data_IF_736006938412
#
_entry.id   IF_736006938412
#
_cell.length_a   1.000
_cell.length_b   1.000
_cell.length_c   1.000
_cell.angle_alpha   90.00
_cell.angle_beta   90.00
_cell.angle_gamma   90.00
#
_symmetry.space_group_name_H-M   'P 1'
#
loop_
_entity.id
_entity.type
_entity.pdbx_description
1 polymer ?
#
# COMPACT_ATOMS: atom_id res chain seq x y z
N UNK A 1 -6.54 22.31 -9.35
CA UNK A 1 -5.89 21.66 -8.19
C UNK A 1 -5.53 20.70 -8.39
N UNK A 2 -4.03 21.06 -8.48
CA UNK A 2 -2.78 20.34 -8.33
C UNK A 2 -3.07 18.98 -7.53
N UNK A 3 -3.50 17.81 -8.32
CA UNK A 3 -3.36 16.53 -7.46
C UNK A 3 -1.99 16.05 -7.07
N UNK A 4 -1.78 15.64 -6.32
CA UNK A 4 -0.23 15.13 -6.04
C UNK A 4 -0.89 13.79 -6.11
N UNK A 5 0.25 13.25 -7.04
CA UNK A 5 0.08 11.56 -7.44
C UNK A 5 1.02 11.19 -6.32
N UNK A 6 1.00 9.96 -5.71
CA UNK A 6 2.03 9.46 -4.79
C UNK A 6 1.79 7.73 -5.52
N UNK A 7 3.67 7.66 -5.84
CA UNK A 7 3.83 6.28 -6.01
C UNK A 7 4.66 5.46 -4.74
N UNK A 8 3.74 4.34 -4.08
CA UNK A 8 3.91 3.46 -3.45
C UNK A 8 4.78 2.05 -3.86
N UNK A 9 6.21 1.90 -4.03
CA UNK A 9 6.75 0.87 -4.51
C UNK A 9 6.92 -0.23 -3.32
N UNK A 10 6.11 -1.63 -3.70
CA UNK A 10 5.67 -2.82 -3.39
C UNK A 10 7.56 -3.44 -3.17
N UNK A 11 8.12 -3.65 -1.65
CA UNK A 11 9.34 -4.48 -1.57
C UNK A 11 8.79 -6.04 -0.70
N UNK A 12 8.07 -7.23 -1.31
CA UNK A 12 8.28 -8.19 -0.72
C UNK A 12 8.92 -8.99 -0.16
N UNK A 13 9.26 -9.33 1.29
CA UNK A 13 10.03 -9.97 1.77
C UNK A 13 9.78 -11.55 2.23
N UNK A 14 8.80 -12.21 0.95
CA UNK A 14 8.30 -13.28 1.40
C UNK A 14 9.50 -14.41 0.65
N UNK A 15 9.13 -15.86 1.17
CA UNK A 15 10.20 -16.78 0.87
C UNK A 15 10.34 -17.38 -0.45
N UNK A 16 9.51 -17.10 -1.11
CA UNK A 16 9.38 -17.08 -2.75
C UNK A 16 10.81 -16.63 -3.51
N UNK A 17 10.67 -15.48 -2.75
CA UNK A 17 12.42 -14.29 -3.34
C UNK A 17 13.19 -14.38 -2.58
N UNK A 18 13.05 -14.96 -1.33
CA UNK A 18 14.26 -14.62 -0.47
C UNK A 18 14.28 -16.01 1.30
N UNK A 19 14.20 -17.29 0.84
CA UNK A 19 14.27 -18.09 1.52
C UNK A 19 15.44 -19.07 1.62
N UNK A 20 15.92 -18.39 2.41
CA UNK A 20 17.41 -19.52 3.56
C UNK A 20 18.33 -18.11 4.32
N UNK A 21 18.24 -17.86 5.22
CA UNK A 21 18.43 -17.47 6.38
C UNK A 21 20.01 -16.62 6.05
N UNK A 22 20.33 -15.55 4.62
CA UNK A 22 21.24 -15.03 4.95
C UNK A 22 21.29 -14.00 4.31
N UNK A 23 22.17 -13.26 4.88
CA UNK A 23 22.89 -11.50 4.71
C UNK A 23 22.22 -11.02 2.75
N UNK A 24 22.34 -12.27 2.11
CA UNK A 24 22.37 -12.04 0.77
C UNK A 24 20.46 -11.33 0.58
N UNK A 25 19.95 -12.12 1.40
CA UNK A 25 18.13 -12.00 1.47
C UNK A 25 17.92 -10.11 1.44
N UNK A 26 18.40 -9.75 2.70
CA UNK A 26 18.53 -8.33 3.15
C UNK A 26 19.30 -7.47 2.39
N UNK A 27 20.12 -8.37 1.58
CA UNK A 27 21.07 -7.54 0.26
C UNK A 27 20.06 -6.57 -1.27
N UNK A 28 19.53 -7.59 -1.18
CA UNK A 28 18.44 -7.97 -2.48
C UNK A 28 17.47 -6.95 -2.50
N UNK A 29 16.83 -6.73 -1.04
CA UNK A 29 16.02 -6.15 -0.85
C UNK A 29 16.04 -4.95 -0.80
N UNK A 30 17.08 -4.30 -0.13
CA UNK A 30 17.96 -2.80 -0.35
C UNK A 30 18.54 -2.67 -1.26
N UNK A 31 18.68 -3.27 -2.79
CA UNK A 31 19.39 -2.84 -3.89
C UNK A 31 17.90 -3.03 -4.31
N UNK A 32 16.66 -3.26 -4.53
CA UNK A 32 15.15 -3.35 -4.87
C UNK A 32 14.79 -1.76 -4.27
N UNK A 33 15.26 -1.44 -2.97
CA UNK A 33 14.82 -0.06 -2.22
C UNK A 33 15.65 0.94 -2.75
N UNK A 34 16.70 1.12 -2.99
CA UNK A 34 17.45 1.78 -3.55
C UNK A 34 17.05 2.28 -5.41
N UNK A 35 16.78 1.25 -5.75
CA UNK A 35 16.14 1.29 -7.35
C UNK A 35 15.15 1.78 -7.18
N UNK A 36 13.97 1.29 -6.61
CA UNK A 36 12.77 2.03 -6.44
C UNK A 36 12.80 3.61 -6.24
N UNK A 37 13.72 3.86 -5.10
CA UNK A 37 13.64 5.23 -4.63
C UNK A 37 14.55 6.40 -5.98
N UNK A 38 15.45 5.22 -7.12
CA UNK A 38 16.31 6.11 -8.02
C UNK A 38 15.29 5.89 -9.09
N UNK A 39 14.36 5.31 -9.38
CA UNK A 39 12.62 5.31 -9.93
C UNK A 39 11.97 6.80 -9.45
N UNK A 40 11.99 7.29 -8.57
CA UNK A 40 11.22 8.63 -8.15
C UNK A 40 10.05 7.91 -7.12
N UNK A 41 10.36 6.44 -6.41
CA UNK A 41 8.70 6.29 -5.45
C UNK A 41 8.81 7.15 -4.27
N UNK A 42 7.99 7.71 -3.89
CA UNK A 42 7.34 8.43 -3.15
C UNK A 42 7.71 7.92 -1.60
N UNK A 43 6.93 6.21 -1.41
CA UNK A 43 6.84 5.62 -0.63
C UNK A 43 7.45 4.06 -0.98
N UNK A 44 8.11 3.70 -0.07
CA UNK A 44 8.31 1.90 -0.06
C UNK A 44 7.70 1.22 1.10
N UNK A 45 7.04 0.49 0.29
CA UNK A 45 6.02 -0.48 1.16
C UNK A 45 6.79 -2.16 1.38
N UNK A 46 7.15 -2.07 2.78
CA UNK A 46 7.63 -3.76 2.94
C UNK A 46 7.05 -4.53 3.43
N UNK A 47 6.42 -5.64 2.89
CA UNK A 47 5.87 -6.72 3.20
C UNK A 47 6.71 -7.92 4.09
N UNK A 48 6.36 -8.56 4.52
CA UNK A 48 7.07 -9.83 5.30
C UNK A 48 5.97 -11.01 4.90
N UNK A 49 4.48 -10.69 4.76
CA UNK A 49 3.43 -11.63 4.70
C UNK A 49 2.92 -11.99 3.29
N UNK A 50 2.39 -12.84 2.68
CA UNK A 50 1.65 -13.03 1.18
C UNK A 50 0.31 -12.92 2.04
N UNK A 51 -0.02 -12.01 0.83
CA UNK A 51 -1.56 -11.70 0.98
C UNK A 51 -2.30 -12.72 0.20
N UNK A 52 -1.59 -13.45 -0.81
CA UNK A 52 -2.19 -14.41 -1.76
C UNK A 52 -2.81 -14.97 -1.31
N UNK A 53 -4.49 -15.58 -1.88
CA UNK A 53 -5.24 -16.61 -1.53
C UNK A 53 -4.87 -17.84 -1.40
N UNK A 54 -5.01 -18.27 -0.13
CA UNK A 54 -4.34 -19.74 0.22
C UNK A 54 -2.89 -19.16 0.64
N UNK A 55 -2.25 -18.95 0.57
CA UNK A 55 -0.44 -18.21 1.02
C UNK A 55 -1.13 -18.74 2.83
N UNK A 56 0.24 -19.38 3.32
CA UNK A 56 0.63 -19.70 4.50
C UNK A 56 0.73 -18.65 5.66
N UNK A 57 -0.02 -18.25 6.08
CA UNK A 57 0.50 -17.29 7.21
C UNK A 57 1.45 -17.34 7.72
N UNK A 58 2.82 -16.54 7.74
CA UNK A 58 4.11 -16.67 8.93
C UNK A 58 3.29 -16.02 10.11
N UNK A 59 4.49 -16.94 11.43
CA UNK A 59 4.25 -16.60 12.43
C UNK A 59 4.95 -15.29 12.65
N UNK A 60 4.98 -14.34 14.26
CA UNK A 60 5.00 -13.14 14.37
C UNK A 60 6.37 -13.02 14.49
N UNK A 61 7.48 -13.88 14.68
CA UNK A 61 8.28 -13.94 14.94
C UNK A 61 9.33 -14.45 13.36
N UNK A 62 8.59 -15.16 12.40
CA UNK A 62 8.85 -15.24 11.01
C UNK A 62 8.79 -14.47 10.36
N UNK A 63 7.82 -13.53 10.30
CA UNK A 63 7.44 -11.80 9.95
C UNK A 63 8.21 -10.83 10.48
N UNK A 64 8.76 -11.38 11.58
CA UNK A 64 9.81 -9.81 12.38
C UNK A 64 11.35 -10.34 11.59
N UNK A 65 11.51 -11.84 11.93
CA UNK A 65 13.22 -12.28 11.30
C UNK A 65 12.89 -11.88 9.73
N UNK A 66 11.97 -11.75 8.88
CA UNK A 66 12.29 -11.17 7.68
C UNK A 66 12.38 -9.71 7.61
N UNK A 67 11.96 -9.01 8.47
CA UNK A 67 11.82 -7.48 8.44
C UNK A 67 12.92 -6.71 8.98
N UNK A 68 13.59 -7.44 10.26
CA UNK A 68 14.25 -6.82 11.39
C UNK A 68 15.39 -6.30 10.17
N UNK A 69 16.00 -7.72 9.58
CA UNK A 69 17.53 -6.96 8.76
C UNK A 69 17.62 -6.37 7.63
N UNK A 70 16.58 -6.34 7.12
CA UNK A 70 15.89 -4.92 6.22
C UNK A 70 16.09 -3.58 7.10
N UNK A 71 15.15 -3.25 7.86
CA UNK A 71 14.60 -2.27 8.87
C UNK A 71 15.81 -2.00 9.76
N UNK A 72 17.34 -2.48 10.20
CA UNK A 72 18.52 -2.21 10.83
C UNK A 72 19.00 -1.38 10.17
N UNK A 73 19.15 -1.52 8.93
CA UNK A 73 20.47 -1.37 7.14
C UNK A 73 19.56 0.02 7.08
N UNK A 74 18.30 0.35 7.25
CA UNK A 74 17.84 1.71 7.19
C UNK A 74 18.08 3.22 8.02
N UNK A 75 18.15 4.21 6.99
CA UNK A 75 18.19 5.47 8.54
C UNK A 75 17.56 5.60 9.42
N UNK A 76 17.91 5.24 10.46
CA UNK A 76 17.32 5.39 11.93
C UNK A 76 16.94 6.49 12.49
N UNK A 77 16.30 6.62 14.03
CA UNK A 77 15.75 7.74 14.19
C UNK A 77 17.16 8.66 13.61
N UNK A 78 16.98 9.65 13.41
CA UNK A 78 17.71 11.09 13.81
C UNK A 78 17.14 11.89 14.51
N UNK A 79 17.97 12.12 16.00
CA UNK A 79 17.78 12.68 16.91
C UNK A 79 17.23 13.78 16.42
N UNK A 80 15.86 14.33 16.68
CA UNK A 80 15.10 15.74 16.32
C UNK A 80 14.44 15.98 15.14
N UNK A 81 13.98 14.72 14.24
CA UNK A 81 13.59 15.07 13.07
C UNK A 81 12.54 14.16 12.44
N UNK A 82 11.35 13.92 11.58
CA UNK A 82 10.85 12.85 11.26
C UNK A 82 12.05 11.79 10.51
N UNK A 83 12.06 11.01 10.70
CA UNK A 83 12.63 9.73 9.73
C UNK A 83 12.72 9.76 8.29
N UNK A 84 13.67 11.02 7.24
CA UNK A 84 13.31 10.85 6.45
C UNK A 84 14.52 10.10 5.39
N UNK A 85 14.01 9.25 5.07
CA UNK A 85 14.32 8.93 3.69
C UNK A 85 14.15 10.27 2.71
N UNK A 86 15.29 10.13 3.08
CA UNK A 86 15.33 12.24 2.12
C UNK A 86 15.45 11.25 0.24
N UNK A 87 14.52 12.44 0.00
CA UNK A 87 14.08 12.15 -1.53
C UNK A 87 15.27 12.33 -2.36
N UNK A 88 16.26 11.65 -2.93
CA UNK A 88 17.01 11.95 -3.73
C UNK A 88 16.56 11.76 -5.24
N UNK A 89 15.91 13.16 -4.94
CA UNK A 89 15.47 13.39 -6.98
C UNK A 89 14.63 15.06 -6.73
N UNK A 90 15.41 15.88 -7.21
CA UNK A 90 15.09 17.23 -7.68
C UNK A 90 14.15 17.30 -8.62
N UNK A 91 12.49 17.39 -8.29
CA UNK A 91 11.77 17.63 -9.04
C UNK A 91 11.78 19.48 -8.72
N UNK A 92 12.33 20.20 -9.33
CA UNK A 92 12.15 21.54 -9.69
C UNK A 92 11.27 22.48 -8.21
N UNK A 93 12.34 23.26 -7.71
CA UNK A 93 11.51 24.72 -6.91
C UNK A 93 10.80 24.89 -6.49
N UNK A 94 9.57 23.94 -5.93
CA UNK A 94 8.28 24.47 -4.91
C UNK A 94 8.53 24.32 -3.65
N UNK A 95 9.09 25.14 -3.16
CA UNK A 95 8.71 25.42 -1.24
C UNK A 95 7.74 23.63 -0.94
N UNK A 96 8.59 22.89 -0.69
CA UNK A 96 7.76 21.44 -0.36
C UNK A 96 7.12 21.63 1.10
N UNK A 97 5.98 21.96 1.59
CA UNK A 97 5.80 21.98 2.51
C UNK A 97 5.68 19.80 3.10
N UNK A 98 6.25 20.09 4.41
CA UNK A 98 6.78 18.42 5.27
C UNK A 98 5.68 17.66 4.34
N UNK A 99 5.47 16.40 3.78
CA UNK A 99 5.27 15.56 3.65
C UNK A 99 4.28 14.62 4.72
N UNK A 100 3.15 15.05 4.97
CA UNK A 100 2.72 14.00 6.19
C UNK A 100 2.41 12.39 6.28
N UNK A 101 3.24 12.39 5.21
CA UNK A 101 3.46 10.77 5.03
C UNK A 101 4.82 10.43 4.94
N UNK A 102 5.27 9.57 5.98
CA UNK A 102 7.18 9.34 5.73
C UNK A 102 6.87 8.40 4.55
N UNK A 103 8.13 7.82 3.68
CA UNK A 103 8.73 7.51 2.87
C UNK A 103 8.94 6.27 2.76
N UNK A 104 8.14 5.59 3.94
CA UNK A 104 8.43 4.02 4.16
C UNK A 104 6.58 3.63 4.93
N UNK A 105 6.63 2.80 4.11
CA UNK A 105 5.47 1.84 5.28
C UNK A 105 5.96 0.38 5.33
N UNK A 106 4.80 -0.02 6.37
CA UNK A 106 4.93 -1.47 6.45
C UNK A 106 3.73 -2.17 6.01
N UNK A 107 3.84 -3.41 5.78
CA UNK A 107 2.49 -3.89 5.19
C UNK A 107 2.56 -5.10 6.36
N UNK A 108 1.45 -4.98 7.20
CA UNK A 108 1.79 -5.91 8.22
C UNK A 108 -0.13 -5.46 9.20
N UNK A 109 -0.58 -6.44 9.41
CA UNK A 109 -1.79 -6.71 10.60
C UNK A 109 -2.00 -6.71 11.78
N UNK A 110 -0.15 -6.82 12.12
CA UNK A 110 0.25 -7.13 13.54
C UNK A 110 0.77 -5.69 14.33
N UNK A 111 -0.33 -5.58 15.52
CA UNK A 111 0.30 -4.36 15.92
C UNK A 111 1.93 -4.32 16.82
N UNK A 112 2.05 -5.42 17.17
CA UNK A 112 3.61 -6.12 17.83
C UNK A 112 4.53 -5.82 16.52
N UNK A 113 4.26 -5.80 15.12
CA UNK A 113 5.20 -5.77 14.39
C UNK A 113 5.64 -3.89 14.37
N UNK A 114 4.41 -3.69 14.60
CA UNK A 114 3.85 -2.06 14.29
C UNK A 114 4.97 -1.42 15.16
N UNK A 115 4.75 -1.67 16.73
CA UNK A 115 5.49 -1.68 18.06
C UNK A 115 7.37 -1.41 17.81
N UNK A 116 7.60 -2.99 17.47
CA UNK A 116 8.68 -3.65 17.46
C UNK A 116 9.71 -2.27 16.18
N UNK A 117 9.18 -2.19 14.94
CA UNK A 117 9.42 -1.36 13.93
C UNK A 117 9.49 -0.09 14.45
N UNK A 118 7.93 0.56 15.23
CA UNK A 118 8.84 2.05 15.48
C UNK A 118 9.95 1.97 16.45
N UNK A 119 10.06 0.99 17.46
CA UNK A 119 11.04 1.12 18.67
C UNK A 119 12.45 1.29 17.72
N UNK A 120 12.62 0.73 16.57
CA UNK A 120 13.88 0.84 15.72
C UNK A 120 13.94 1.84 15.09
N UNK A 121 13.14 2.13 13.85
CA UNK A 121 13.14 3.11 12.91
C UNK A 121 12.86 4.50 12.89
N UNK A 122 11.59 4.79 14.08
CA UNK A 122 10.85 5.52 14.38
C UNK A 122 9.31 5.45 13.58
N UNK A 123 8.75 6.56 13.18
CA UNK A 123 7.91 6.78 12.42
C UNK A 123 7.74 6.40 10.72
N UNK A 124 6.87 5.75 10.31
CA UNK A 124 6.38 4.62 9.36
C UNK A 124 4.83 4.97 9.12
N UNK A 125 4.32 4.68 7.60
CA UNK A 125 3.13 4.35 7.46
C UNK A 125 3.20 2.83 7.25
N UNK A 126 2.14 2.90 8.19
CA UNK A 126 1.03 1.53 8.42
C UNK A 126 0.00 1.05 7.33
N UNK A 127 0.11 0.26 6.64
CA UNK A 127 -0.07 -0.21 5.49
C UNK A 127 -0.88 -1.96 6.19
N UNK A 128 -2.49 -1.80 6.13
CA UNK A 128 -3.14 -2.91 6.84
C UNK A 128 -4.34 -3.46 5.88
N UNK A 129 -3.98 -4.63 5.45
CA UNK A 129 -5.10 -5.04 4.67
C UNK A 129 -6.47 -5.89 5.18
N UNK A 130 -6.39 -5.68 6.57
CA UNK A 130 -7.78 -6.11 8.09
C UNK A 130 -8.45 -4.86 8.07
N UNK A 131 -7.65 -3.39 8.09
CA UNK A 131 -7.96 -2.49 8.49
C UNK A 131 -8.09 -2.54 10.16
N UNK A 132 -7.54 -3.11 10.77
CA UNK A 132 -7.79 -3.23 12.00
C UNK A 132 -8.22 -4.55 12.27
N UNK A 133 -9.10 -5.42 11.34
CA UNK A 133 -9.88 -6.46 11.73
C UNK A 133 -9.53 -7.52 12.50
N UNK A 134 -7.98 -8.15 11.85
CA UNK A 134 -7.52 -8.99 12.90
C UNK A 134 -6.44 -8.87 13.88
N UNK A 135 -6.34 -7.51 14.04
CA UNK A 135 -5.43 -7.34 15.51
C UNK A 135 -6.34 -6.56 16.34
N UNK A 136 -6.84 -6.62 17.29
CA UNK A 136 -7.71 -5.78 17.88
C UNK A 136 -6.49 -5.07 18.94
N UNK A 137 -5.74 -4.88 18.87
CA UNK A 137 -5.04 -3.40 19.41
C UNK A 137 -4.11 -2.77 18.18
N UNK A 138 -4.35 -3.15 16.92
CA UNK A 138 -3.97 -2.49 15.71
C UNK A 138 -4.06 -0.85 15.60
N UNK A 139 -5.01 -0.42 16.02
CA UNK A 139 -6.21 0.63 15.80
C UNK A 139 -4.95 1.87 16.84
N UNK A 140 -5.60 0.83 18.13
CA UNK A 140 -4.99 2.24 19.17
C UNK A 140 -4.06 2.17 19.13
N UNK A 141 -2.58 0.87 18.84
CA UNK A 141 -1.50 0.98 18.66
C UNK A 141 -1.09 2.02 17.95
N UNK A 142 -1.59 2.33 16.33
CA UNK A 142 -1.22 3.33 15.60
C UNK A 142 -1.57 4.78 16.00
N UNK A 143 -2.76 4.86 16.43
CA UNK A 143 -3.06 6.08 17.15
C UNK A 143 -2.28 6.45 18.31
N UNK A 144 -2.00 5.66 19.26
CA UNK A 144 -0.92 6.20 20.15
C UNK A 144 0.39 6.82 19.66
N UNK A 145 1.32 6.00 18.67
CA UNK A 145 2.22 6.02 17.82
C UNK A 145 1.92 7.87 17.12
N UNK A 146 0.64 7.75 17.15
CA UNK A 146 0.83 8.93 15.63
C UNK A 146 0.66 8.57 14.03
N UNK A 147 0.58 7.02 14.21
CA UNK A 147 1.41 6.83 12.59
C UNK A 147 -0.10 7.10 11.26
N UNK A 148 0.83 7.31 10.31
CA UNK A 148 -0.91 7.31 8.96
C UNK A 148 -0.72 5.84 9.10
N UNK A 149 -1.78 5.73 8.16
CA UNK A 149 -2.66 4.68 8.26
C UNK A 149 -3.29 3.85 6.95
N UNK A 150 -3.02 2.88 6.28
CA UNK A 150 -4.07 2.60 5.14
C UNK A 150 -4.99 1.49 5.49
N UNK A 151 -6.28 2.10 5.61
CA UNK A 151 -6.97 1.06 5.53
C UNK A 151 -7.53 0.42 4.24
N UNK A 152 -7.73 -1.01 4.07
CA UNK A 152 -8.31 -1.80 2.89
C UNK A 152 -9.08 -2.23 3.00
N UNK A 153 -10.35 -2.33 2.63
CA UNK A 153 -12.03 -3.31 2.36
C UNK A 153 -11.49 -4.51 1.98
N UNK A 154 -11.70 -5.62 3.25
CA UNK A 154 -11.59 -7.05 2.82
C UNK A 154 -12.86 -8.10 3.49
N UNK A 155 -13.26 -8.56 3.03
CA UNK A 155 -14.39 -9.26 3.82
C UNK A 155 -13.45 -11.03 4.55
N UNK A 156 -13.63 -11.04 5.40
CA UNK A 156 -12.90 -12.24 5.89
C UNK A 156 -11.44 -12.25 6.07
N UNK A 157 -10.44 -13.37 5.38
CA UNK A 157 -9.06 -13.20 5.71
C UNK A 157 -8.49 -13.65 4.38
N UNK A 158 -7.15 -13.24 4.39
CA UNK A 158 -6.90 -13.83 3.15
C UNK A 158 -6.94 -15.31 2.66
N UNK A 159 -7.13 -16.18 3.34
CA UNK A 159 -7.24 -17.75 3.41
C UNK A 159 -9.19 -17.84 2.64
N UNK A 160 -9.69 -16.64 3.55
CA UNK A 160 -11.15 -16.73 3.57
C UNK A 160 -12.18 -16.15 2.20
N UNK A 161 -11.47 -14.56 2.20
CA UNK A 161 -12.09 -14.01 1.51
C UNK A 161 -12.67 -14.47 -0.01
N UNK A 162 -11.76 -14.96 -0.72
CA UNK A 162 -13.24 -15.66 -1.89
C UNK A 162 -14.50 -16.38 -1.33
N UNK A 163 -14.33 -16.72 -0.54
CA UNK A 163 -16.20 -17.39 -0.03
C UNK A 163 -17.07 -15.89 0.49
N UNK A 164 -16.69 -14.91 0.45
CA UNK A 164 -17.10 -13.25 0.40
C UNK A 164 -17.38 -12.40 -0.50
N UNK A 165 -17.42 -12.65 -1.90
CA UNK A 165 -17.47 -12.01 -2.82
C UNK A 165 -19.18 -11.71 -3.32
N UNK A 166 -20.00 -11.62 -2.25
CA UNK A 166 -21.59 -11.56 -2.44
C UNK A 166 -21.72 -10.13 -1.80
N UNK A 167 -22.02 -9.16 -2.84
CA UNK A 167 -22.25 -7.81 -2.78
C UNK A 167 -23.95 -7.64 -2.81
N UNK A 168 -24.34 -6.58 -2.15
CA UNK A 168 -25.68 -6.01 -3.01
C UNK A 168 -25.45 -5.15 -3.85
N UNK A 169 -25.15 -3.77 -3.81
CA UNK A 169 -24.22 -3.26 -4.94
C UNK A 169 -22.45 -2.91 -3.87
N UNK A 170 -21.93 -3.35 -4.38
CA UNK A 170 -20.65 -3.01 -4.47
C UNK A 170 -19.70 -1.35 -4.02
N UNK A 171 -19.86 -0.89 -4.06
CA UNK A 171 -19.51 0.79 -4.13
C UNK A 171 -20.57 1.09 -2.49
N UNK A 172 -21.90 1.25 -2.86
CA UNK A 172 -22.64 0.98 -1.05
C UNK A 172 -21.91 0.44 -0.06
N UNK A 173 -21.07 -0.73 -0.25
CA UNK A 173 -20.96 -1.91 1.19
C UNK A 173 -19.81 -1.38 1.19
N UNK A 174 -18.74 -0.89 0.19
CA UNK A 174 -17.55 0.01 0.60
C UNK A 174 -17.63 1.06 0.92
N UNK A 175 -18.36 1.89 0.64
CA UNK A 175 -18.50 3.19 1.41
C UNK A 175 -18.83 3.17 3.25
N UNK A 176 -20.49 1.95 3.10
CA UNK A 176 -20.58 1.55 4.82
C UNK A 176 -19.42 1.44 5.37
N UNK A 177 -18.80 0.37 5.08
CA UNK A 177 -17.24 0.09 5.65
C UNK A 177 -16.32 1.10 5.75
N UNK A 178 -15.99 1.89 5.11
CA UNK A 178 -15.25 3.04 5.02
C UNK A 178 -15.83 4.16 6.02
N UNK A 179 -17.36 4.24 6.09
CA UNK A 179 -17.94 5.35 7.27
C UNK A 179 -17.44 4.51 8.44
N UNK A 180 -17.91 3.09 8.71
CA UNK A 180 -17.73 2.45 10.45
C UNK A 180 -16.33 2.51 10.18
N UNK A 181 -15.27 2.36 9.61
CA UNK A 181 -13.85 2.23 9.70
C UNK A 181 -13.48 4.06 10.16
N UNK A 182 -14.14 4.82 9.66
CA UNK A 182 -13.77 6.25 10.34
C UNK A 182 -14.17 6.56 11.43
N UNK A 183 -15.24 6.06 12.18
CA UNK A 183 -15.49 6.60 13.54
C UNK A 183 -14.41 5.28 14.38
N UNK A 184 -13.91 4.32 13.94
CA UNK A 184 -13.01 3.75 14.29
C UNK A 184 -12.40 4.03 14.68
N UNK A 185 -11.14 4.94 13.76
CA UNK A 185 -10.64 5.60 13.36
C UNK A 185 -10.13 6.69 14.15
N UNK A 186 -11.07 7.97 14.60
CA UNK A 186 -11.46 8.90 15.31
C UNK A 186 -11.53 8.53 16.73
N UNK A 187 -11.68 7.72 17.23
CA UNK A 187 -11.89 7.06 18.28
C UNK A 187 -10.39 6.46 18.76
N UNK A 188 -9.61 6.01 17.51
CA UNK A 188 -9.08 5.50 18.29
C UNK A 188 -7.62 6.70 17.96
N UNK A 189 -7.78 7.84 17.63
CA UNK A 189 -7.07 9.01 17.28
C UNK A 189 -6.19 9.13 16.02
N UNK A 190 -6.23 8.55 15.02
CA UNK A 190 -6.06 7.98 13.64
C UNK A 190 -6.06 9.12 12.87
N UNK A 191 -5.28 10.23 12.81
CA UNK A 191 -5.62 11.60 11.80
C UNK A 191 -5.77 11.43 10.68
N UNK A 192 -4.63 10.10 9.95
CA UNK A 192 -3.93 10.43 8.84
C UNK A 192 -4.47 9.42 8.16
N UNK A 193 -5.52 8.63 6.95
CA UNK A 193 -5.62 7.67 6.31
C UNK A 193 -6.07 7.61 5.20
N UNK A 194 -5.48 6.65 4.63
CA UNK A 194 -5.56 6.69 2.98
C UNK A 194 -6.91 5.22 3.16
N UNK A 195 -8.04 5.12 2.02
CA UNK A 195 -8.51 4.19 1.48
C UNK A 195 -8.13 3.62 0.77
N UNK A 196 -7.96 2.18 1.15
CA UNK A 196 -7.63 0.87 -0.39
C UNK A 196 -8.87 0.34 -0.46
N UNK A 197 -9.77 0.37 -1.49
CA UNK A 197 -10.73 -0.89 -1.81
C UNK A 197 -10.68 -2.03 -2.04
N UNK A 198 -9.00 -2.18 -1.93
CA UNK A 198 -9.48 -4.24 -1.94
C UNK A 198 -9.56 -4.54 -3.25
N UNK A 199 -8.97 -3.84 -4.32
CA UNK A 199 -8.97 -5.02 -5.48
C UNK A 199 -8.39 -6.00 -5.86
N UNK A 200 -8.45 -7.16 -6.19
CA UNK A 200 -8.21 -8.73 -5.87
C UNK A 200 -8.42 -9.37 -4.63
N UNK A 201 -8.79 -8.76 -3.88
CA UNK A 201 -8.95 -9.20 -2.66
C UNK A 201 -10.97 -9.60 -2.68
N UNK A 202 -11.67 -10.11 -1.57
CA UNK A 202 -12.80 -10.36 -1.27
C UNK A 202 -14.06 -10.13 -2.64
N UNK A 203 -13.23 -10.18 -3.58
CA UNK A 203 -14.44 -9.71 -4.78
C UNK A 203 -14.05 -10.55 -6.17
N UNK A 204 -14.98 -10.63 -6.85
CA UNK A 204 -14.76 -11.77 -8.58
C UNK A 204 -14.37 -10.50 -9.22
N UNK A 205 -13.97 -11.32 -10.48
CA UNK A 205 -12.77 -10.96 -11.64
C UNK A 205 -14.34 -9.45 -12.00
N UNK A 206 -15.15 -9.92 -12.17
CA UNK A 206 -16.17 -8.29 -12.86
C UNK A 206 -16.59 -7.26 -11.74
N UNK A 207 -16.56 -7.77 -10.46
CA UNK A 207 -16.65 -7.01 -9.38
C UNK A 207 -15.49 -5.90 -9.15
N UNK A 208 -14.48 -6.40 -9.35
CA UNK A 208 -12.67 -5.88 -9.71
C UNK A 208 -13.35 -4.27 -10.29
N UNK A 209 -13.82 -4.80 -12.16
CA UNK A 209 -14.03 -4.00 -13.08
C UNK A 209 -14.67 -2.99 -12.64
N UNK A 210 -15.98 -3.46 -11.86
CA UNK A 210 -17.33 -2.66 -11.67
C UNK A 210 -16.76 -1.63 -10.66
N UNK A 211 -15.72 -2.15 -9.79
CA UNK A 211 -15.08 -1.22 -8.44
C UNK A 211 -14.08 -0.17 -9.50
N UNK A 212 -13.41 -0.47 -10.30
CA UNK A 212 -12.79 0.11 -10.98
C UNK A 212 -13.70 1.42 -11.76
N UNK A 213 -14.65 1.10 -12.53
CA UNK A 213 -15.49 1.87 -13.22
C UNK A 213 -16.22 3.18 -12.34
N UNK A 214 -16.47 2.26 -11.36
CA UNK A 214 -17.24 3.33 -9.87
C UNK A 214 -16.45 4.26 -9.15
N UNK A 215 -14.89 3.96 -9.22
CA UNK A 215 -14.23 4.32 -8.15
C UNK A 215 -14.62 5.66 -7.45
N UNK A 216 -14.53 6.64 -9.24
CA UNK A 216 -14.76 8.33 -8.61
C UNK A 216 -16.11 8.70 -7.45
N UNK A 217 -16.99 7.65 -6.78
CA UNK A 217 -18.03 7.82 -6.32
C UNK A 217 -17.77 7.57 -4.81
N UNK A 218 -16.29 6.88 -4.58
CA UNK A 218 -15.67 6.53 -3.29
C UNK A 218 -15.05 8.16 -2.57
N UNK A 219 -14.93 9.25 -3.70
CA UNK A 219 -14.64 10.63 -3.27
C UNK A 219 -15.76 11.05 -2.25
N UNK A 220 -16.89 10.65 -1.88
CA UNK A 220 -17.67 11.07 -1.10
C UNK A 220 -17.01 10.74 0.53
N UNK A 221 -16.30 10.14 0.40
CA UNK A 221 -15.94 9.76 1.78
C UNK A 221 -14.77 10.91 2.17
N UNK A 222 -14.27 11.85 1.25
CA UNK A 222 -13.38 12.31 1.40
C UNK A 222 -11.35 12.27 2.11
N UNK A 223 -11.63 10.71 1.81
CA UNK A 223 -10.10 10.67 1.80
C UNK A 223 -9.38 10.10 0.86
N UNK A 224 -8.02 10.30 0.51
CA UNK A 224 -7.47 10.06 -0.75
C UNK A 224 -7.27 8.12 -1.08
N UNK A 225 -7.31 7.98 -2.12
CA UNK A 225 -7.83 6.82 -2.91
C UNK A 225 -6.26 6.18 -3.22
N UNK A 226 -5.62 4.67 -2.74
CA UNK A 226 -5.20 4.33 -2.76
C UNK A 226 -5.26 3.24 -3.55
N UNK A 227 -5.09 3.09 -4.64
CA UNK A 227 -4.99 1.90 -5.58
C UNK A 227 -3.59 0.80 -6.17
N UNK A 228 -4.13 -0.66 -5.67
CA UNK A 228 -3.01 -1.59 -5.63
C UNK A 228 -3.36 -2.28 -7.12
N UNK A 229 -3.39 -2.33 -8.02
CA UNK A 229 -3.80 -3.27 -9.32
C UNK A 229 -2.56 -3.52 -10.18
N UNK A 230 -1.46 -3.69 -9.53
CA UNK A 230 0.06 -3.47 -10.20
C UNK A 230 -0.21 -5.12 -10.92
N UNK A 231 -0.16 -5.77 -11.96
CA UNK A 231 0.33 -7.30 -11.87
C UNK A 231 -1.03 -8.32 -11.31
N UNK A 232 -2.30 -7.54 -10.75
CA UNK A 232 -3.52 -8.16 -10.21
C UNK A 232 -4.20 -9.00 -11.87
N UNK A 233 -5.09 -10.12 -11.11
CA UNK A 233 -5.53 -11.24 -11.71
C UNK A 233 -6.12 -10.55 -12.56
N UNK A 234 -7.09 -9.19 -12.16
CA UNK A 234 -8.38 -8.74 -12.88
C UNK A 234 -7.64 -8.40 -14.60
N UNK A 235 -6.30 -8.19 -14.68
CA UNK A 235 -5.61 -7.52 -15.53
C UNK A 235 -5.15 -8.82 -16.84
N UNK A 236 -4.49 -9.80 -16.09
CA UNK A 236 -3.72 -10.91 -16.44
C UNK A 236 -4.90 -11.49 -17.19
N UNK A 237 -5.75 -12.31 -16.27
CA UNK A 237 -7.04 -13.15 -16.54
C UNK A 237 -7.78 -12.12 -17.98
N UNK A 238 -8.06 -11.16 -17.87
CA UNK A 238 -8.96 -10.56 -18.63
C UNK A 238 -7.98 -10.36 -20.04
N UNK A 239 -6.98 -10.60 -19.89
CA UNK A 239 -5.97 -10.51 -21.49
C UNK A 239 -5.39 -12.45 -21.87
N UNK A 240 -6.06 -12.97 -20.78
CA UNK A 240 -5.43 -14.60 -21.16
C UNK A 240 -3.64 -14.65 -21.55
N UNK A 241 -2.82 -13.85 -20.53
CA UNK A 241 -1.48 -13.34 -20.53
C UNK A 241 -0.83 -13.91 -19.00
N UNK A 242 0.45 -13.82 -18.62
CA UNK A 242 0.89 -14.19 -17.50
C UNK A 242 1.22 -12.92 -16.55
N UNK A 243 1.28 -12.96 -15.10
CA UNK A 243 1.30 -11.84 -14.43
C UNK A 243 2.71 -10.83 -14.77
N UNK A 244 3.97 -11.83 -15.50
CA UNK A 244 5.03 -11.24 -15.97
C UNK A 244 5.28 -10.28 -17.21
N UNK A 245 4.30 -10.54 -18.38
CA UNK A 245 3.46 -10.17 -19.43
C UNK A 245 2.60 -8.85 -18.78
N UNK A 246 1.89 -8.65 -17.96
CA UNK A 246 0.84 -7.36 -17.23
C UNK A 246 1.35 -6.53 -17.42
N UNK A 247 2.81 -5.84 -16.99
CA UNK A 247 3.00 -4.60 -16.56
C UNK A 247 2.50 -3.48 -17.73
N UNK A 248 2.30 -3.86 -19.27
CA UNK A 248 2.32 -2.51 -20.06
C UNK A 248 0.57 -2.31 -19.92
N UNK A 249 -0.35 -3.37 -19.55
CA UNK A 249 -1.79 -3.58 -19.46
C UNK A 249 -1.70 -2.69 -17.93
N UNK A 250 -1.20 -3.32 -17.05
CA UNK A 250 -1.26 -2.48 -16.19
C UNK A 250 -1.31 -0.91 -15.85
N UNK A 251 -0.22 -0.61 -16.79
CA UNK A 251 0.08 1.10 -16.59
C UNK A 251 -1.54 1.38 -17.29
N UNK A 252 -2.61 1.34 -18.45
CA UNK A 252 -3.49 1.36 -19.03
C UNK A 252 -3.88 1.20 -17.75
N UNK A 253 -4.52 0.48 -16.82
CA UNK A 253 -5.84 0.66 -15.51
C UNK A 253 -5.19 1.15 -14.53
N UNK A 254 -3.90 1.99 -14.38
CA UNK A 254 -3.35 2.50 -13.69
C UNK A 254 -3.96 3.71 -13.95
N UNK A 255 -3.27 4.39 -14.97
CA UNK A 255 -4.29 5.87 -15.99
C UNK A 255 -5.68 5.67 -15.94
N UNK A 256 -6.15 4.52 -15.87
CA UNK A 256 -8.36 4.81 -15.63
C UNK A 256 -8.11 4.67 -14.08
N UNK A 257 -7.80 4.86 -13.16
CA UNK A 257 -7.68 4.55 -11.52
C UNK A 257 -7.75 6.40 -11.75
N UNK A 258 -6.17 6.76 -12.28
CA UNK A 258 -6.44 8.30 -11.67
C UNK A 258 -7.01 9.07 -12.29
N UNK A 259 -7.47 8.54 -13.51
CA UNK A 259 -8.70 9.51 -14.42
C UNK A 259 -10.20 9.17 -13.50
N UNK A 260 -10.45 7.99 -12.34
CA UNK A 260 -11.31 8.16 -11.50
C UNK A 260 -11.22 8.70 -10.20
N UNK A 261 -10.34 9.16 -10.16
CA UNK A 261 -9.37 10.13 -8.45
C UNK A 261 -8.71 9.01 -7.57
N UNK A 262 -7.84 7.64 -8.39
CA UNK A 262 -7.03 7.26 -7.32
C UNK A 262 -5.97 8.81 -7.38
N UNK A 263 -5.25 8.84 -5.92
CA UNK A 263 -4.22 9.79 -5.54
C UNK A 263 -2.94 8.95 -5.46
N UNK A 264 -3.00 7.48 -4.67
CA UNK A 264 -2.21 6.91 -4.93
C UNK A 264 -1.89 5.76 -5.45
N UNK A 265 -0.86 5.19 -6.03
CA UNK A 265 -0.56 3.77 -6.66
C UNK A 265 0.27 2.93 -6.42
N UNK A 266 -0.64 2.21 -6.06
CA UNK A 266 0.24 1.12 -5.38
C UNK A 266 1.20 -0.32 -6.35
N UNK A 267 2.37 -0.28 -6.34
CA UNK A 267 3.00 -0.59 -7.57
C UNK A 267 4.30 -1.76 -7.30
N UNK A 268 4.43 -2.44 -8.37
CA UNK A 268 5.56 -3.39 -8.32
C UNK A 268 6.96 -2.50 -9.25
N UNK A 269 6.27 -1.65 -10.59
CA UNK A 269 7.23 -0.82 -11.26
C UNK A 269 7.00 0.71 -11.31
N UNK A 270 7.95 0.93 -10.60
CA UNK A 270 7.76 2.55 -9.64
C UNK A 270 8.53 2.75 -11.29
N UNK A 271 9.07 2.78 -11.74
CA UNK A 271 9.66 3.64 -13.08
C UNK A 271 8.14 4.23 -14.12
N UNK A 272 7.91 3.04 -14.63
CA UNK A 272 6.37 2.98 -15.52
C UNK A 272 5.31 3.32 -14.78
N UNK A 273 5.25 3.45 -13.33
CA UNK A 273 3.89 4.22 -12.84
C UNK A 273 4.16 5.50 -12.68
N UNK A 274 5.33 5.96 -12.62
CA UNK A 274 6.00 7.46 -12.32
C UNK A 274 5.35 7.93 -13.59
N UNK A 275 6.13 7.48 -15.15
CA UNK A 275 5.70 7.56 -16.32
C UNK A 275 4.58 7.92 -16.44
N UNK A 276 3.62 7.02 -16.08
CA UNK A 276 2.05 6.97 -16.09
C UNK A 276 1.47 8.35 -15.21
N UNK A 277 1.70 8.78 -14.33
CA UNK A 277 1.85 9.62 -13.28
C UNK A 277 1.68 11.06 -13.84
N UNK A 278 3.01 10.93 -14.59
CA UNK A 278 3.51 12.30 -15.95
C UNK A 278 2.76 12.34 -16.76
N UNK A 279 2.39 11.51 -17.59
CA UNK A 279 1.56 11.69 -18.87
C UNK A 279 0.21 11.46 -18.14
N UNK A 280 -0.36 11.57 -17.19
CA UNK A 280 -1.77 11.73 -16.58
C UNK A 280 -2.07 13.46 -16.30
N UNK A 281 -0.86 13.83 -15.41
CA UNK A 281 -1.03 15.18 -15.61
C UNK A 281 -0.67 16.08 -16.44
N UNK A 282 0.07 15.31 -17.54
CA UNK A 282 -0.08 16.46 -18.64
C UNK A 282 -1.46 16.29 -19.72
N UNK A 283 -1.89 15.06 -19.82
CA UNK A 283 -3.45 15.01 -20.82
C UNK A 283 -4.18 15.22 -19.67
N UNK A 284 -4.36 16.07 -18.70
CA UNK A 284 -6.31 16.27 -18.05
C UNK A 284 -5.20 17.43 -17.17
N UNK A 285 -4.49 18.21 -17.27
CA UNK A 285 -3.92 19.42 -17.05
C UNK A 285 -3.90 19.67 -15.32
N UNK A 286 -3.55 18.27 -14.53
CA UNK A 286 -3.60 18.43 -13.19
C UNK A 286 -2.50 18.87 -12.69
#
# INVERSE_FOLDING_TARGET
MDRKIHIMGIVNLTGDSFYAGSRTDAGSALARIRQMQADEADVIDLGACSTRPGAPQPSLEEEWARLEPVLQQLPGKTEGGSGTFARTGSRSDVEETPSVFPALSIDTYRSEIVRRAYDLIGPFMVNDISAGEMDPEMLETVGRLGLPYVAMHMRGTPETMQQFTQYGDIIADIKAYFRDFALKAADAGIAHWLLDPGFGFSQTLEQNWELLRRLAELHELNRPILVGVSRKSMIYKALGITPEEAMPATQVVQYAALQRGASWLRVHDVAEAVRTALLFTHCCGA
#
